data_IF_190341246050
#
_entry.id   IF_190341246050
#
_cell.length_a   1.000
_cell.length_b   1.000
_cell.length_c   1.000
_cell.angle_alpha   90.00
_cell.angle_beta   90.00
_cell.angle_gamma   90.00
#
_symmetry.space_group_name_H-M   'P 1'
#
loop_
_entity.id
_entity.type
_entity.pdbx_description
1 polymer ?
#
# COMPACT_ATOMS: atom_id res chain seq x y z
N UNK A 1 -8.10 -32.40 -4.03
CA UNK A 1 -8.66 -31.03 -3.96
C UNK A 1 -8.41 -29.97 -4.08
N UNK A 2 -7.49 -29.98 -2.38
CA UNK A 2 -6.29 -29.20 -1.63
C UNK A 2 -5.06 -28.85 -2.35
N UNK A 3 -4.63 -30.04 -2.70
CA UNK A 3 -3.32 -30.00 -3.56
C UNK A 3 -3.14 -29.15 -4.92
N UNK A 4 -4.32 -28.92 -5.53
CA UNK A 4 -4.14 -28.25 -6.51
C UNK A 4 -4.41 -26.57 -6.33
N UNK A 5 -5.48 -26.48 -5.31
CA UNK A 5 -5.41 -25.07 -5.05
C UNK A 5 -4.55 -24.64 -4.26
N UNK A 6 -3.73 -25.09 -3.11
CA UNK A 6 -2.54 -23.99 -2.56
C UNK A 6 -1.23 -23.62 -3.69
N UNK A 7 -1.37 -24.37 -4.37
CA UNK A 7 -0.06 -24.00 -5.22
C UNK A 7 -0.32 -23.19 -5.66
N UNK A 8 -1.90 -22.89 -7.15
CA UNK A 8 -2.16 -22.27 -7.18
C UNK A 8 -2.45 -20.63 -6.87
N UNK A 9 -2.58 -20.43 -5.51
CA UNK A 9 -3.23 -19.50 -4.56
C UNK A 9 -1.94 -18.85 -4.69
N UNK A 10 -0.72 -19.32 -4.03
CA UNK A 10 0.42 -19.02 -3.78
C UNK A 10 1.20 -18.23 -4.84
N UNK A 11 1.30 -18.87 -5.96
CA UNK A 11 1.77 -18.19 -7.38
C UNK A 11 0.98 -17.06 -7.70
N UNK A 12 -0.50 -16.81 -7.75
CA UNK A 12 -1.03 -16.02 -7.49
C UNK A 12 -0.95 -14.52 -7.02
N UNK A 13 -0.83 -14.90 -5.09
CA UNK A 13 -0.60 -14.08 -4.44
C UNK A 13 1.05 -13.40 -4.79
N UNK A 14 1.64 -14.32 -4.95
CA UNK A 14 3.11 -13.64 -5.48
C UNK A 14 2.98 -12.97 -6.21
N UNK A 15 2.08 -13.15 -7.37
CA UNK A 15 2.60 -11.96 -8.77
C UNK A 15 1.66 -10.80 -8.69
N UNK A 16 0.64 -11.10 -7.95
CA UNK A 16 -0.14 -9.63 -7.09
C UNK A 16 0.93 -8.73 -6.10
N UNK A 17 1.31 -9.46 -5.26
CA UNK A 17 2.23 -9.10 -4.47
C UNK A 17 3.30 -8.44 -5.36
N UNK A 18 4.00 -9.08 -6.12
CA UNK A 18 5.16 -8.48 -7.14
C UNK A 18 4.55 -7.10 -7.87
N UNK A 19 3.28 -7.22 -8.39
CA UNK A 19 2.19 -6.33 -9.30
C UNK A 19 2.39 -5.04 -8.67
N UNK A 20 1.98 -4.98 -6.81
CA UNK A 20 1.75 -3.98 -5.94
C UNK A 20 2.93 -3.34 -5.29
N UNK A 21 4.27 -4.21 -5.42
CA UNK A 21 5.31 -3.45 -4.72
C UNK A 21 6.00 -2.84 -6.34
N UNK A 22 6.03 -3.35 -7.28
CA UNK A 22 5.98 -2.99 -9.03
C UNK A 22 5.94 -1.09 -8.84
N UNK A 23 4.53 -1.24 -8.95
CA UNK A 23 3.55 -0.07 -8.98
C UNK A 23 4.43 1.17 -8.05
N UNK A 24 4.60 0.83 -6.70
CA UNK A 24 4.80 1.38 -5.82
C UNK A 24 6.47 1.84 -6.09
N UNK A 25 7.12 1.25 -6.51
CA UNK A 25 8.80 1.41 -7.18
C UNK A 25 8.55 2.11 -7.96
N UNK A 26 7.46 1.79 -9.04
CA UNK A 26 7.63 2.98 -10.45
C UNK A 26 7.11 3.92 -10.16
N UNK A 27 6.02 4.45 -9.04
CA UNK A 27 5.15 5.63 -9.22
C UNK A 27 6.35 6.81 -8.11
N UNK A 28 7.25 5.54 -7.64
CA UNK A 28 8.18 6.72 -6.81
C UNK A 28 9.66 7.03 -7.56
N UNK A 29 10.20 6.01 -8.85
CA UNK A 29 11.23 6.38 -9.39
C UNK A 29 10.76 7.63 -10.36
N UNK A 30 9.15 6.96 -10.96
CA UNK A 30 8.88 8.59 -11.94
C UNK A 30 8.50 9.85 -11.25
N UNK A 31 8.27 10.15 -10.65
CA UNK A 31 8.31 11.28 -9.17
C UNK A 31 9.48 11.80 -9.22
N UNK A 32 10.19 10.80 -8.59
CA UNK A 32 11.47 11.42 -8.20
C UNK A 32 12.46 11.87 -9.40
N UNK A 33 12.04 11.17 -10.42
CA UNK A 33 12.79 11.47 -12.03
C UNK A 33 12.12 13.20 -12.44
N UNK A 34 10.99 13.32 -12.25
CA UNK A 34 10.52 14.18 -12.78
C UNK A 34 10.66 15.82 -11.87
N UNK A 35 10.93 15.36 -10.73
CA UNK A 35 11.10 15.95 -9.66
C UNK A 35 12.22 16.86 -10.04
N UNK A 36 13.81 15.94 -10.67
CA UNK A 36 14.91 16.08 -10.58
C UNK A 36 15.06 16.94 -12.18
N UNK A 37 14.02 16.31 -12.68
CA UNK A 37 14.10 17.07 -14.21
C UNK A 37 13.54 18.32 -13.85
N UNK A 38 12.61 18.87 -13.46
CA UNK A 38 11.69 20.64 -13.27
C UNK A 38 12.47 21.03 -12.30
N UNK A 39 13.35 20.50 -11.35
CA UNK A 39 14.60 21.38 -9.91
C UNK A 39 15.88 21.85 -11.59
N UNK A 40 16.14 20.62 -12.14
CA UNK A 40 17.09 20.87 -12.89
C UNK A 40 16.50 22.40 -14.33
N UNK A 41 15.78 22.71 -14.79
CA UNK A 41 15.05 23.40 -14.82
C UNK A 41 14.53 25.10 -14.61
N UNK A 42 15.17 25.18 -13.05
CA UNK A 42 15.09 26.03 -12.36
C UNK A 42 13.25 26.67 -12.19
N UNK A 43 12.61 25.95 -11.88
CA UNK A 43 11.29 25.78 -11.27
C UNK A 43 11.34 25.97 -10.22
N UNK A 44 10.59 26.66 -9.32
CA UNK A 44 10.28 27.05 -7.91
C UNK A 44 10.15 25.94 -7.51
N UNK A 45 10.75 25.48 -5.78
CA UNK A 45 10.19 24.46 -5.24
C UNK A 45 8.82 24.00 -4.64
N UNK A 46 8.06 25.82 -4.30
CA UNK A 46 6.54 25.42 -3.93
C UNK A 46 5.86 25.32 -5.09
N UNK A 47 5.91 25.04 -5.94
CA UNK A 47 5.10 24.58 -7.30
C UNK A 47 5.37 22.93 -7.54
N UNK A 48 6.69 22.61 -7.22
CA UNK A 48 6.85 21.10 -7.56
C UNK A 48 6.82 20.26 -6.53
N UNK A 49 6.52 20.74 -5.07
CA UNK A 49 6.32 19.85 -3.74
C UNK A 49 4.75 19.38 -3.45
N UNK A 50 3.81 20.27 -3.92
CA UNK A 50 2.50 19.70 -3.29
C UNK A 50 2.25 18.56 -5.25
N UNK A 51 2.45 18.91 -6.21
CA UNK A 51 2.19 17.74 -7.50
C UNK A 51 3.39 16.01 -6.94
N UNK A 52 4.33 16.42 -6.95
CA UNK A 52 5.14 14.94 -6.41
C UNK A 52 4.21 14.42 -5.33
N UNK A 53 4.23 15.29 -4.06
CA UNK A 53 3.55 14.51 -2.63
C UNK A 53 1.89 13.58 -3.22
N UNK A 54 1.48 14.45 -4.45
CA UNK A 54 0.12 13.90 -4.72
C UNK A 54 0.28 12.68 -5.83
N UNK A 55 1.16 12.91 -6.60
CA UNK A 55 1.64 11.46 -7.35
C UNK A 55 2.10 10.30 -6.77
N UNK A 56 2.75 10.72 -6.05
CA UNK A 56 3.18 9.52 -4.62
C UNK A 56 2.09 8.87 -3.89
N UNK A 57 1.50 9.58 -3.47
CA UNK A 57 0.54 9.45 -2.82
C UNK A 57 -0.26 8.01 -3.58
N UNK A 58 -0.94 9.08 -4.61
CA UNK A 58 -1.32 7.72 -5.51
C UNK A 58 -0.99 6.58 -6.17
N UNK A 59 0.19 6.15 -6.10
CA UNK A 59 0.98 5.54 -6.96
C UNK A 59 0.98 4.50 -5.31
N UNK A 60 1.07 4.82 -4.18
CA UNK A 60 1.28 4.02 -3.16
C UNK A 60 -0.04 3.36 -2.64
N UNK A 61 -1.18 4.19 -2.78
CA UNK A 61 -2.51 3.60 -3.02
C UNK A 61 -2.96 2.56 -3.22
N UNK A 62 -2.91 3.32 -5.06
CA UNK A 62 -2.75 1.69 -5.63
C UNK A 62 -1.56 0.54 -5.29
N UNK A 63 -0.88 0.56 -4.94
CA UNK A 63 -0.09 -0.52 -4.93
C UNK A 63 -0.24 -1.03 -3.42
N UNK A 64 -0.31 -0.29 -2.84
CA UNK A 64 -1.49 -1.16 -1.32
C UNK A 64 -2.38 -1.68 -1.68
N UNK A 65 -3.64 -1.26 -2.30
CA UNK A 65 -4.83 -1.96 -2.84
C UNK A 65 -3.97 -3.51 -3.79
N UNK A 66 -3.11 -3.47 -4.32
CA UNK A 66 -2.74 -5.05 -4.62
C UNK A 66 -2.28 -5.50 -3.70
N UNK A 67 -1.20 -5.23 -2.60
CA UNK A 67 -0.63 -5.58 -1.54
C UNK A 67 -1.73 -6.23 -0.56
N UNK A 68 -2.89 -5.45 -0.21
CA UNK A 68 -4.22 -6.28 0.55
C UNK A 68 -4.76 -7.32 -0.53
N UNK A 69 -4.99 -7.65 -1.30
CA UNK A 69 -5.14 -8.63 -2.02
C UNK A 69 -4.26 -9.96 -2.03
N UNK A 70 -2.98 -9.54 -1.94
CA UNK A 70 -2.28 -10.89 -2.34
C UNK A 70 -2.44 -10.98 -0.50
N UNK A 71 -2.27 -10.21 0.41
CA UNK A 71 -2.58 -10.46 1.89
C UNK A 71 -3.87 -11.88 2.13
N UNK A 72 -5.08 -11.22 1.64
CA UNK A 72 -6.25 -11.66 1.28
C UNK A 72 -6.42 -12.82 1.22
N UNK A 73 -5.56 -12.81 -0.42
CA UNK A 73 -5.17 -14.67 -0.53
C UNK A 73 -4.26 -15.62 0.19
N UNK A 74 -3.44 -14.93 1.14
CA UNK A 74 -2.15 -15.59 1.73
C UNK A 74 -3.16 -16.12 2.40
N UNK A 75 -4.30 -15.32 3.36
CA UNK A 75 -4.85 -16.16 4.38
C UNK A 75 -5.54 -16.87 4.12
N UNK A 76 -6.17 -17.09 2.99
CA UNK A 76 -7.02 -18.06 2.30
C UNK A 76 -6.57 -19.35 2.10
N UNK A 77 -5.12 -19.16 1.64
CA UNK A 77 -4.56 -20.15 1.00
C UNK A 77 -4.26 -21.45 1.98
N UNK A 78 -3.97 -20.96 3.24
CA UNK A 78 -2.65 -21.42 4.45
C UNK A 78 -4.05 -22.47 5.01
N UNK A 79 -3.47 -23.56 5.69
CA UNK A 79 -3.99 -24.66 6.30
C UNK A 79 -4.10 -24.44 7.46
N UNK A 80 -4.96 -24.05 8.39
CA UNK A 80 -4.75 -23.68 9.49
C UNK A 80 -3.81 -25.27 10.94
N UNK A 81 -2.80 -25.42 10.91
CA UNK A 81 -1.75 -26.00 11.91
C UNK A 81 -1.17 -24.49 12.47
N UNK A 82 -1.03 -24.97 14.33
CA UNK A 82 -0.69 -23.92 15.14
C UNK A 82 0.51 -22.99 14.84
N UNK A 83 1.69 -24.19 14.23
CA UNK A 83 2.81 -23.19 13.91
C UNK A 83 2.78 -22.65 12.43
N UNK A 84 1.63 -23.01 11.24
CA UNK A 84 1.66 -22.22 10.24
C UNK A 84 1.02 -20.92 10.53
N UNK A 85 -0.66 -21.00 11.73
CA UNK A 85 -0.99 -20.00 12.49
C UNK A 85 -0.07 -19.08 12.65
N UNK A 86 0.83 -19.37 13.65
CA UNK A 86 1.95 -18.46 14.21
C UNK A 86 2.58 -17.43 13.11
N UNK A 87 3.24 -18.19 11.97
CA UNK A 87 3.73 -17.26 11.16
C UNK A 87 2.82 -16.31 10.49
N UNK A 88 2.18 -16.94 9.97
CA UNK A 88 0.81 -16.61 9.11
C UNK A 88 0.22 -14.81 10.07
N UNK A 89 0.03 -15.45 11.50
CA UNK A 89 -0.64 -14.39 12.59
C UNK A 89 0.42 -12.97 12.15
N UNK A 90 1.98 -13.28 12.72
CA UNK A 90 3.06 -12.63 12.53
C UNK A 90 3.24 -11.83 11.39
N UNK A 91 2.99 -12.38 10.44
CA UNK A 91 3.36 -11.69 8.85
C UNK A 91 2.07 -10.70 8.62
N UNK A 92 0.55 -11.23 9.15
CA UNK A 92 -0.64 -9.95 8.92
C UNK A 92 -0.27 -8.63 9.49
N UNK A 93 0.07 -9.46 11.37
CA UNK A 93 0.50 -8.03 12.04
C UNK A 93 1.43 -7.13 11.70
N UNK A 94 2.29 -7.71 11.43
CA UNK A 94 3.33 -6.88 10.45
C UNK A 94 2.89 -6.13 9.74
N UNK A 95 2.10 -6.42 8.39
CA UNK A 95 1.06 -5.88 7.39
C UNK A 95 0.21 -4.98 8.24
N UNK A 96 -0.47 -4.96 8.69
CA UNK A 96 -1.07 -4.21 9.52
C UNK A 96 -0.69 -3.12 10.21
N UNK A 97 0.01 -3.59 10.92
CA UNK A 97 1.06 -2.22 11.75
C UNK A 97 1.65 -1.28 10.60
N UNK A 98 2.16 -1.63 9.67
CA UNK A 98 3.24 -0.88 8.49
C UNK A 98 2.43 -0.67 8.04
N UNK A 99 1.54 -0.80 7.63
CA UNK A 99 -0.01 -0.17 6.35
C UNK A 99 -0.39 0.95 7.07
N UNK A 100 -0.64 0.46 8.85
CA UNK A 100 -1.49 1.56 9.53
C UNK A 100 -0.39 2.85 9.80
N UNK A 101 0.92 2.18 9.82
CA UNK A 101 2.08 3.49 10.40
C UNK A 101 2.28 4.39 9.27
N UNK A 102 1.86 3.71 8.26
CA UNK A 102 2.21 4.93 7.08
C UNK A 102 1.29 5.82 6.41
N UNK A 103 -0.33 5.17 6.73
CA UNK A 103 -1.80 6.06 6.59
C UNK A 103 -1.58 6.85 7.67
N UNK A 104 -1.18 6.55 8.61
CA UNK A 104 -1.27 7.68 10.03
C UNK A 104 0.05 8.93 9.45
N UNK A 105 1.10 8.39 9.21
CA UNK A 105 2.57 9.45 8.72
C UNK A 105 1.89 10.15 7.43
N UNK A 106 1.48 10.12 6.21
CA UNK A 106 0.71 10.58 5.29
C UNK A 106 -0.64 11.44 5.27
N UNK A 107 -1.34 11.02 6.31
CA UNK A 107 -2.68 11.58 6.51
C UNK A 107 -2.61 12.80 7.68
N UNK A 108 -1.81 12.52 9.01
CA UNK A 108 -1.13 12.86 9.42
C UNK A 108 -2.79 12.88 10.85
N UNK A 109 -3.61 12.23 10.59
CA UNK A 109 -4.39 11.98 11.49
C UNK A 109 -4.90 10.37 11.61
N UNK A 110 -5.80 10.50 12.74
CA UNK A 110 -5.58 8.79 13.06
C UNK A 110 -6.85 8.48 12.05
N UNK A 111 -7.35 7.10 11.61
CA UNK A 111 -7.59 6.58 10.85
C UNK A 111 -9.48 6.59 11.61
N UNK A 112 -9.43 6.21 12.86
CA UNK A 112 -11.05 7.00 13.25
C UNK A 112 -11.07 8.18 13.60
N UNK A 113 -10.28 9.64 12.77
CA UNK A 113 -10.92 11.14 13.23
C UNK A 113 -11.53 11.22 11.85
N UNK A 114 -12.48 10.50 11.16
CA UNK A 114 -13.53 10.81 10.70
C UNK A 114 -13.84 12.21 10.88
N UNK A 115 -13.70 13.13 10.20
CA UNK A 115 -13.83 14.79 10.01
C UNK A 115 -15.68 14.48 10.18
N UNK A 116 -16.58 14.50 11.09
CA UNK A 116 -17.68 15.01 11.27
C UNK A 116 -17.75 15.70 11.02
N UNK A 117 -18.70 15.58 9.63
CA UNK A 117 -19.36 17.10 9.04
C UNK A 117 -20.38 17.11 9.73
N UNK A 118 -20.76 17.22 10.88
CA UNK A 118 -22.01 17.01 11.85
C UNK A 118 -22.74 18.75 11.25
N UNK A 119 -23.40 19.17 10.30
CA UNK A 119 -24.01 19.97 10.19
C UNK A 119 -24.62 21.01 11.40
N UNK A 120 -23.60 22.39 10.92
CA UNK A 120 -24.64 23.69 12.01
C UNK A 120 -25.97 24.01 10.82
N UNK A 121 -27.07 23.70 10.43
CA UNK A 121 -27.78 24.66 10.00
C UNK A 121 -27.74 25.76 11.06
N UNK A 122 -28.70 27.26 10.22
CA UNK A 122 -29.91 27.63 10.10
C UNK A 122 -30.14 27.53 8.71
#
# INVERSE_FOLDING_TARGET
MSELIVPMAEWSAAIIEALGIGIIVIAALYTVLLAALRLGRRENMTAIMPDVRQRLGRGILLGLEFLVAADIIHTVAVELTFETVGVLATIVLIRTFLSFTLDLELTGKWPWQQTDKSHPSP
#
